data_IF_156257375453
#
_entry.id   IF_156257375453
#
_cell.length_a   1.000
_cell.length_b   1.000
_cell.length_c   1.000
_cell.angle_alpha   90.00
_cell.angle_beta   90.00
_cell.angle_gamma   90.00
#
_symmetry.space_group_name_H-M   'P 1'
#
loop_
_entity.id
_entity.type
_entity.pdbx_description
1 polymer ?
#
# COMPACT_ATOMS: atom_id res chain seq x y z
N UNK A 1 -26.43 -20.81 -20.22
CA UNK A 1 -24.91 -20.84 -20.45
C UNK A 1 -24.92 -18.83 -20.89
N UNK A 2 -24.04 -18.14 -20.18
CA UNK A 2 -24.14 -16.84 -20.96
C UNK A 2 -22.66 -17.09 -21.81
N UNK A 3 -22.71 -16.05 -23.11
CA UNK A 3 -21.08 -16.44 -23.70
C UNK A 3 -20.45 -15.96 -23.07
N UNK A 4 -18.86 -16.25 -22.96
CA UNK A 4 -17.63 -15.99 -22.48
C UNK A 4 -17.67 -14.48 -23.18
N UNK A 5 -17.55 -13.39 -21.80
CA UNK A 5 -17.19 -11.83 -22.04
C UNK A 5 -16.29 -11.71 -23.14
N UNK A 6 -16.45 -11.40 -23.91
CA UNK A 6 -15.61 -10.62 -25.17
C UNK A 6 -14.05 -10.25 -24.78
N UNK A 7 -13.00 -11.04 -25.25
CA UNK A 7 -12.04 -9.96 -24.85
C UNK A 7 -11.89 -8.62 -25.18
N UNK A 8 -12.03 -7.81 -23.81
CA UNK A 8 -11.54 -6.25 -23.61
C UNK A 8 -10.64 -6.01 -24.89
N UNK A 9 -11.02 -5.26 -25.61
CA UNK A 9 -9.98 -4.80 -26.71
C UNK A 9 -8.83 -4.36 -26.09
N UNK A 10 -7.64 -4.71 -26.51
CA UNK A 10 -6.34 -4.28 -25.73
C UNK A 10 -6.12 -2.56 -25.44
N UNK A 11 -6.71 -2.05 -25.16
CA UNK A 11 -6.45 -0.56 -25.17
C UNK A 11 -4.96 0.30 -24.81
N UNK A 12 -3.87 -0.03 -25.23
CA UNK A 12 -2.44 0.67 -24.94
C UNK A 12 -3.20 1.56 -23.99
N UNK A 13 -1.98 1.33 -22.57
CA UNK A 13 -2.60 2.44 -21.06
C UNK A 13 -1.77 3.43 -21.94
N UNK A 14 -2.08 4.25 -21.18
CA UNK A 14 -1.31 6.31 -21.49
C UNK A 14 -0.78 6.32 -20.04
N UNK A 15 -1.16 5.86 -19.08
CA UNK A 15 -1.40 5.81 -17.67
C UNK A 15 -1.03 5.08 -16.61
N UNK A 16 0.13 4.44 -15.68
CA UNK A 16 -0.46 3.54 -14.73
C UNK A 16 -0.47 3.80 -13.24
N UNK A 17 -1.48 3.71 -12.64
CA UNK A 17 -1.86 3.77 -11.58
C UNK A 17 -0.95 2.84 -10.12
N UNK A 18 -0.60 2.94 -9.04
CA UNK A 18 -0.15 2.64 -8.26
C UNK A 18 -1.00 2.77 -6.61
N UNK A 19 -0.67 1.79 -6.22
CA UNK A 19 -1.13 1.90 -4.69
C UNK A 19 0.44 1.76 -4.10
N UNK A 20 0.20 2.60 -3.09
CA UNK A 20 1.64 2.90 -2.02
C UNK A 20 2.42 2.13 -1.41
N UNK A 21 1.43 1.75 -0.38
CA UNK A 21 1.88 0.90 1.00
C UNK A 21 1.43 -0.64 0.52
N UNK A 22 2.91 -1.37 0.56
CA UNK A 22 2.70 -2.82 0.37
C UNK A 22 2.89 -3.23 -1.51
N UNK A 23 2.23 -2.26 -1.88
CA UNK A 23 3.06 -2.18 -3.59
C UNK A 23 4.55 -1.71 -3.68
N UNK A 24 4.75 -0.38 -3.48
CA UNK A 24 5.81 0.55 -3.90
C UNK A 24 7.05 0.66 -2.94
N UNK A 25 6.35 0.50 -1.37
CA UNK A 25 6.62 1.10 -0.61
C UNK A 25 6.30 -0.51 0.61
N UNK A 26 7.53 -0.90 0.82
CA UNK A 26 7.23 -2.61 1.78
C UNK A 26 6.91 -2.02 3.01
N UNK A 27 5.52 -1.79 3.14
CA UNK A 27 4.90 -1.55 4.59
C UNK A 27 5.06 -2.32 6.01
N UNK A 28 4.74 -3.97 5.03
CA UNK A 28 4.93 -4.74 6.03
C UNK A 28 6.28 -5.19 6.51
N UNK A 29 7.30 -5.20 5.51
CA UNK A 29 8.78 -5.45 6.11
C UNK A 29 9.28 -4.26 6.91
N UNK A 30 8.84 -3.33 6.86
CA UNK A 30 9.50 -1.56 7.43
C UNK A 30 8.64 -1.77 8.66
N UNK A 31 7.40 -2.16 9.15
CA UNK A 31 6.60 -2.11 10.30
C UNK A 31 7.37 -3.45 10.86
N UNK A 32 7.42 -4.59 10.33
CA UNK A 32 7.94 -5.59 11.41
C UNK A 32 9.30 -5.28 11.87
N UNK A 33 10.52 -4.80 11.10
CA UNK A 33 11.21 -4.38 11.12
C UNK A 33 11.80 -3.60 12.23
N UNK A 34 10.61 -2.51 12.32
CA UNK A 34 10.54 -1.32 13.12
C UNK A 34 9.76 -2.06 14.60
N UNK A 35 9.35 -3.04 14.56
CA UNK A 35 8.37 -3.71 15.69
C UNK A 35 9.92 -4.46 16.40
N UNK A 36 11.05 -5.29 15.79
CA UNK A 36 11.89 -6.25 16.08
C UNK A 36 12.93 -5.20 16.61
N UNK A 37 13.06 -3.92 16.21
CA UNK A 37 14.28 -2.74 17.13
C UNK A 37 13.59 -2.15 17.78
N UNK A 38 12.12 -2.00 17.90
CA UNK A 38 11.43 -2.10 19.21
C UNK A 38 12.07 -2.53 20.68
N UNK A 39 11.51 -3.48 20.41
CA UNK A 39 11.72 -4.82 21.11
C UNK A 39 12.86 -5.43 21.92
N UNK A 40 13.89 -5.61 20.83
CA UNK A 40 15.23 -6.43 20.90
C UNK A 40 16.05 -6.23 22.27
N UNK A 41 16.21 -4.78 22.92
CA UNK A 41 16.55 -4.70 23.87
C UNK A 41 15.87 -4.29 25.45
N UNK A 42 14.64 -4.80 24.86
CA UNK A 42 13.90 -4.54 26.12
C UNK A 42 13.40 -5.95 27.07
N UNK A 43 13.95 -6.54 28.27
CA UNK A 43 13.94 -7.69 29.07
C UNK A 43 12.48 -7.67 29.07
N UNK A 44 11.51 -7.11 29.31
CA UNK A 44 10.14 -6.95 29.41
C UNK A 44 9.63 -7.96 27.39
N UNK A 45 9.93 -8.17 26.67
CA UNK A 45 9.56 -8.65 25.44
C UNK A 45 10.42 -9.83 25.42
N UNK A 46 11.37 -10.29 26.20
CA UNK A 46 11.80 -12.16 26.27
C UNK A 46 11.03 -13.08 26.20
N UNK A 47 11.08 -14.07 25.33
CA UNK A 47 10.38 -15.11 25.04
C UNK A 47 8.83 -14.80 24.34
N UNK A 48 9.05 -13.73 23.73
CA UNK A 48 7.81 -13.08 23.15
C UNK A 48 8.11 -13.21 21.38
N UNK A 49 7.58 -14.33 20.27
CA UNK A 49 7.80 -14.46 19.43
C UNK A 49 7.98 -13.30 18.59
N UNK A 50 8.52 -13.09 17.84
CA UNK A 50 8.00 -11.59 16.87
C UNK A 50 7.19 -11.73 15.84
N UNK A 51 7.33 -13.15 15.64
CA UNK A 51 5.85 -13.11 14.71
C UNK A 51 4.51 -13.14 14.92
N UNK A 52 4.56 -13.56 16.45
CA UNK A 52 3.03 -13.45 16.73
C UNK A 52 2.64 -11.97 16.99
N UNK A 53 3.80 -11.28 17.67
CA UNK A 53 3.42 -9.77 17.85
C UNK A 53 3.14 -8.96 16.95
N UNK A 54 3.87 -9.19 16.18
CA UNK A 54 3.52 -8.43 14.41
C UNK A 54 2.55 -8.95 13.68
N UNK A 55 2.08 -9.99 14.36
CA UNK A 55 0.47 -10.53 13.40
C UNK A 55 -0.32 -9.79 14.96
N UNK A 56 0.01 -9.82 15.94
CA UNK A 56 -1.16 -8.57 16.45
C UNK A 56 -1.53 -7.22 16.21
N UNK A 57 0.40 -6.76 16.09
CA UNK A 57 0.53 -5.42 15.39
C UNK A 57 -0.43 -5.15 14.49
N UNK A 58 -0.59 -6.18 12.99
CA UNK A 58 -1.09 -5.94 11.75
C UNK A 58 -2.98 -5.77 12.14
N UNK A 59 -3.27 -7.11 12.75
CA UNK A 59 -4.63 -6.95 13.15
C UNK A 59 -5.11 -5.64 13.99
N UNK A 60 -4.71 -4.76 14.82
CA UNK A 60 -4.85 -3.83 15.35
C UNK A 60 -4.62 -2.71 14.75
N UNK A 61 -3.96 -2.87 13.59
CA UNK A 61 -3.45 -1.79 12.96
C UNK A 61 -5.34 -1.57 11.46
N UNK A 62 -5.20 -2.74 11.09
CA UNK A 62 -6.34 -2.90 10.48
C UNK A 62 -7.69 -2.36 10.97
N UNK A 63 -7.75 -2.92 12.34
CA UNK A 63 -8.81 -2.94 12.77
C UNK A 63 -9.19 -0.91 13.12
N UNK A 64 -7.68 -0.45 13.89
CA UNK A 64 -7.48 1.08 13.91
C UNK A 64 -7.56 2.13 12.33
N UNK A 65 -7.39 1.15 12.05
CA UNK A 65 -7.35 2.54 10.33
C UNK A 65 -8.40 3.24 9.77
N UNK A 66 -9.65 2.01 9.88
CA UNK A 66 -10.99 2.76 9.22
C UNK A 66 -11.40 4.26 10.07
N UNK A 67 -11.13 4.11 11.81
CA UNK A 67 -11.59 4.56 12.52
C UNK A 67 -10.49 6.13 12.46
N UNK A 68 -9.19 6.07 12.74
CA UNK A 68 -8.41 7.22 12.23
C UNK A 68 -9.06 7.90 11.06
N UNK A 69 -9.12 7.28 9.60
CA UNK A 69 -9.67 8.24 8.40
C UNK A 69 -11.33 8.47 8.72
N UNK A 70 -12.42 7.98 9.72
CA UNK A 70 -13.47 8.66 10.12
C UNK A 70 -12.86 9.44 11.54
N UNK A 71 -12.24 10.09 11.74
CA UNK A 71 -11.93 11.00 12.58
C UNK A 71 -12.10 10.78 14.09
N UNK A 72 -12.31 9.36 14.46
CA UNK A 72 -12.59 8.78 16.04
C UNK A 72 -11.52 9.21 16.81
N UNK A 73 -10.20 9.06 16.04
CA UNK A 73 -8.86 9.15 16.96
C UNK A 73 -7.44 10.11 15.97
N UNK A 74 -7.08 10.39 16.48
CA UNK A 74 -5.88 11.32 16.18
C UNK A 74 -4.96 9.83 15.51
N UNK A 75 -3.92 10.11 14.69
CA UNK A 75 -3.13 9.38 14.60
C UNK A 75 -2.26 8.77 15.66
N UNK A 76 -1.66 9.75 16.53
CA UNK A 76 -0.89 9.83 17.68
C UNK A 76 -1.52 8.76 18.75
N UNK A 77 -2.97 8.90 18.83
CA UNK A 77 -3.86 8.69 19.95
C UNK A 77 -3.55 6.82 19.82
N UNK A 78 -4.24 6.74 17.92
CA UNK A 78 -4.13 5.33 17.56
C UNK A 78 -2.94 4.87 17.52
N UNK A 79 -1.87 5.12 17.42
CA UNK A 79 -0.07 4.80 17.87
C UNK A 79 -0.43 4.31 19.00
N UNK A 80 -0.47 5.03 20.28
CA UNK A 80 -0.47 5.00 21.61
C UNK A 80 -1.83 3.83 22.18
N UNK A 81 -2.49 3.84 21.88
CA UNK A 81 -3.97 2.73 21.88
C UNK A 81 -3.35 1.40 20.92
N UNK A 82 -2.98 1.16 20.15
CA UNK A 82 -2.27 0.00 19.52
C UNK A 82 -1.20 -0.60 20.84
N UNK A 83 0.03 0.07 20.78
CA UNK A 83 0.86 -0.71 21.89
C UNK A 83 0.46 -0.54 23.45
N UNK A 84 -0.93 0.07 23.68
CA UNK A 84 -1.29 -0.43 25.03
C UNK A 84 -2.23 -1.90 24.82
N UNK A 85 -3.20 -2.10 23.56
CA UNK A 85 -3.64 -3.36 23.15
C UNK A 85 -2.62 -4.25 22.71
N UNK A 86 -1.74 -4.15 21.85
CA UNK A 86 -0.84 -5.03 21.96
C UNK A 86 0.10 -5.84 22.39
N UNK A 87 0.60 -5.34 23.96
CA UNK A 87 1.22 -5.86 25.15
C UNK A 87 -0.07 -6.17 26.01
N UNK A 88 -0.98 -5.63 25.83
CA UNK A 88 -1.73 -6.30 26.88
C UNK A 88 -2.05 -7.70 27.18
N UNK A 89 -2.11 -8.46 26.25
CA UNK A 89 -1.98 -10.10 26.45
C UNK A 89 -1.29 -11.10 26.86
N UNK A 90 0.45 -10.06 26.92
CA UNK A 90 1.44 -10.46 27.39
C UNK A 90 1.60 -10.23 28.80
N UNK A 91 0.59 -9.50 29.52
CA UNK A 91 0.63 -9.00 31.28
C UNK A 91 1.47 -7.92 31.18
N UNK A 92 1.88 -7.13 30.10
CA UNK A 92 2.56 -5.56 29.96
C UNK A 92 1.67 -4.43 29.67
N UNK A 93 1.46 -4.57 30.83
CA UNK A 93 0.32 -2.66 30.83
C UNK A 93 1.13 -2.05 30.78
N UNK A 94 1.14 -0.83 29.90
CA UNK A 94 1.69 0.71 29.85
C UNK A 94 0.78 1.43 30.29
N UNK A 95 1.32 2.28 31.18
CA UNK A 95 0.50 4.16 31.18
C UNK A 95 0.69 4.72 29.47
N UNK A 96 -0.32 5.77 29.85
CA UNK A 96 -0.43 6.56 28.76
C UNK A 96 0.71 6.93 28.57
N UNK A 97 1.50 7.40 29.14
CA UNK A 97 3.11 7.87 28.74
C UNK A 97 3.92 7.10 28.62
N UNK A 98 4.23 5.93 29.06
CA UNK A 98 4.96 4.55 28.25
C UNK A 98 4.51 4.30 26.83
N UNK A 99 3.18 3.95 26.84
CA UNK A 99 2.62 3.35 25.73
C UNK A 99 3.15 4.64 24.17
N UNK A 100 2.91 6.12 25.00
CA UNK A 100 3.16 6.97 23.91
C UNK A 100 4.76 7.21 23.63
N UNK A 101 5.30 6.92 24.39
CA UNK A 101 6.77 7.12 24.51
C UNK A 101 7.27 5.58 23.71
N UNK A 102 6.61 4.73 23.43
CA UNK A 102 6.88 3.36 22.90
C UNK A 102 6.30 3.41 21.63
N UNK A 103 5.33 4.15 21.45
CA UNK A 103 4.78 4.43 19.82
C UNK A 103 5.61 5.38 19.03
N UNK A 104 6.15 6.26 19.74
CA UNK A 104 7.25 7.15 19.07
C UNK A 104 8.59 6.79 18.69
N UNK A 105 9.82 5.77 19.62
CA UNK A 105 10.26 5.41 19.55
C UNK A 105 10.32 4.19 18.70
N UNK A 106 9.05 3.79 18.28
CA UNK A 106 8.41 2.51 17.03
C UNK A 106 8.38 3.30 15.67
N UNK A 107 8.14 4.61 15.67
CA UNK A 107 7.43 5.23 14.60
C UNK A 107 8.81 5.88 14.19
N UNK A 108 9.76 6.27 15.22
CA UNK A 108 11.12 6.61 14.62
C UNK A 108 12.22 5.40 14.05
N UNK A 109 11.87 4.52 14.50
CA UNK A 109 12.30 3.28 13.50
C UNK A 109 11.82 3.13 12.38
N UNK A 110 10.41 2.97 12.55
CA UNK A 110 9.79 3.00 10.99
C UNK A 110 10.35 4.11 9.89
N UNK A 111 10.16 5.15 10.42
CA UNK A 111 10.85 6.10 9.52
C UNK A 111 12.48 5.66 8.82
N UNK A 112 13.06 5.23 9.75
CA UNK A 112 14.30 5.07 9.66
C UNK A 112 14.80 4.03 8.93
N UNK A 113 13.84 2.81 8.46
CA UNK A 113 14.08 1.54 8.29
C UNK A 113 13.43 1.16 7.06
N UNK A 114 12.54 2.41 6.26
CA UNK A 114 11.91 2.50 5.11
C UNK A 114 12.54 1.75 4.09
N UNK A 115 12.33 0.98 3.10
CA UNK A 115 12.58 0.38 2.05
C UNK A 115 11.65 0.62 1.02
N UNK A 116 12.07 0.71 -0.34
CA UNK A 116 11.21 0.12 -1.26
C UNK A 116 10.54 -1.53 -1.52
N UNK A 117 9.77 -1.71 -2.16
CA UNK A 117 9.62 -2.88 -3.03
C UNK A 117 10.82 -3.34 -3.84
N UNK A 118 11.10 -4.50 -3.86
CA UNK A 118 12.29 -5.35 -4.62
C UNK A 118 11.34 -4.80 -5.88
N UNK A 119 12.23 -4.30 -7.11
CA UNK A 119 12.09 -3.60 -8.27
C UNK A 119 11.01 -2.34 -8.41
N UNK A 120 10.64 -1.90 -7.30
CA UNK A 120 9.59 -0.63 -7.55
C UNK A 120 10.36 0.69 -8.43
N UNK A 121 11.51 0.70 -7.46
CA UNK A 121 12.14 2.13 -8.33
C UNK A 121 12.76 1.77 -9.76
N UNK A 122 13.24 0.67 -9.97
CA UNK A 122 13.51 0.09 -11.51
C UNK A 122 12.35 0.04 -12.38
N UNK A 123 11.22 -0.25 -11.85
CA UNK A 123 9.63 -0.35 -13.26
C UNK A 123 9.20 1.15 -13.00
N UNK A 124 9.40 1.91 -11.85
CA UNK A 124 9.02 3.32 -12.10
C UNK A 124 9.93 3.89 -12.89
N UNK A 125 11.14 4.08 -13.12
CA UNK A 125 12.05 4.39 -13.97
C UNK A 125 12.01 3.98 -15.54
N UNK A 126 11.70 2.88 -15.25
CA UNK A 126 11.67 2.00 -16.95
C UNK A 126 10.45 2.95 -17.36
N UNK A 127 9.10 2.60 -16.21
CA UNK A 127 8.02 3.22 -16.80
C UNK A 127 7.65 4.67 -17.61
N UNK A 128 8.28 5.60 -16.53
CA UNK A 128 8.37 7.01 -16.81
C UNK A 128 8.58 7.74 -17.99
N UNK A 129 9.40 7.13 -18.88
CA UNK A 129 9.33 7.57 -20.40
C UNK A 129 8.89 7.76 -20.71
N UNK A 130 7.18 6.30 -21.19
CA UNK A 130 6.76 6.35 -21.60
C UNK A 130 5.23 6.26 -21.28
N UNK A 131 4.77 6.48 -19.71
CA UNK A 131 3.59 6.73 -19.53
C UNK A 131 3.28 7.75 -18.22
N UNK A 132 2.24 7.91 -17.94
CA UNK A 132 2.08 9.10 -17.27
C UNK A 132 2.01 8.26 -15.46
N UNK A 133 2.61 8.17 -14.51
CA UNK A 133 2.55 7.53 -13.67
C UNK A 133 1.97 8.12 -11.97
N UNK A 134 0.49 7.42 -11.51
CA UNK A 134 -0.14 8.16 -10.37
C UNK A 134 -0.26 7.38 -9.10
N UNK A 135 -0.01 7.77 -8.30
CA UNK A 135 -0.14 6.77 -7.50
C UNK A 135 -1.72 7.45 -6.27
N UNK A 136 -2.27 6.17 -6.04
CA UNK A 136 -3.79 6.21 -5.57
C UNK A 136 -3.58 5.67 -4.06
N UNK A 137 -3.33 6.36 -3.05
CA UNK A 137 -3.73 5.47 -1.65
C UNK A 137 -4.39 5.75 -0.44
N UNK A 138 -4.99 4.65 0.23
CA UNK A 138 -5.67 5.25 1.10
C UNK A 138 -4.66 5.26 3.00
N UNK A 139 -4.35 6.79 2.64
CA UNK A 139 -3.69 7.40 3.81
C UNK A 139 -3.39 9.19 3.54
N UNK A 140 -2.73 9.96 4.70
CA UNK A 140 -2.44 11.36 4.85
C UNK A 140 -1.66 11.70 3.35
N UNK A 141 -1.77 12.58 2.93
CA UNK A 141 -1.21 13.41 1.91
C UNK A 141 0.46 13.38 2.07
N UNK A 142 0.24 13.96 3.51
CA UNK A 142 2.25 14.44 3.77
C UNK A 142 3.02 12.80 4.49
N UNK A 143 1.82 12.18 4.59
CA UNK A 143 3.08 11.05 5.11
C UNK A 143 3.16 10.17 3.91
N UNK A 144 2.40 10.15 2.71
CA UNK A 144 2.36 9.54 1.57
C UNK A 144 3.63 10.25 0.63
N UNK A 145 3.79 11.76 0.97
CA UNK A 145 4.78 12.82 0.16
C UNK A 145 5.85 12.29 0.86
N UNK A 146 5.96 12.61 1.84
CA UNK A 146 7.69 11.92 3.06
C UNK A 146 8.16 10.42 2.27
N UNK A 147 7.11 9.41 2.47
CA UNK A 147 7.64 8.30 1.78
C UNK A 147 8.39 8.46 0.34
N UNK A 148 7.56 9.07 -0.73
CA UNK A 148 8.15 9.10 -2.14
C UNK A 148 9.32 9.84 -2.22
N UNK A 149 9.40 10.80 -1.10
CA UNK A 149 10.59 11.96 -1.14
C UNK A 149 11.59 10.58 -0.50
N UNK A 150 11.23 10.21 0.43
CA UNK A 150 12.36 9.10 0.96
C UNK A 150 13.17 7.76 0.26
N UNK A 151 12.36 7.29 -0.18
CA UNK A 151 12.38 6.85 -1.31
C UNK A 151 13.11 6.49 -2.62
N UNK A 152 13.34 8.37 -3.17
CA UNK A 152 13.71 8.91 -4.29
C UNK A 152 12.42 8.12 -5.29
N UNK A 153 11.52 7.85 -5.11
CA UNK A 153 10.29 7.93 -6.30
C UNK A 153 9.68 9.13 -6.62
N UNK A 154 9.72 10.37 -5.96
CA UNK A 154 9.05 11.63 -6.08
C UNK A 154 8.90 12.38 -7.20
N UNK A 155 9.96 12.41 -8.12
CA UNK A 155 10.76 12.31 -9.87
C UNK A 155 10.11 11.84 -10.29
N UNK A 156 9.73 10.49 -10.14
CA UNK A 156 9.24 9.58 -11.04
C UNK A 156 7.67 9.62 -11.10
N UNK A 157 7.13 10.26 -10.46
CA UNK A 157 5.33 10.20 -9.67
C UNK A 157 4.59 11.72 -10.48
N UNK A 158 4.05 11.39 -11.44
CA UNK A 158 3.15 12.86 -11.36
C UNK A 158 2.04 13.17 -10.82
N UNK A 159 1.24 12.22 -10.42
CA UNK A 159 0.19 12.72 -9.42
C UNK A 159 0.13 11.75 -8.13
N UNK A 160 0.05 12.36 -6.98
CA UNK A 160 -0.36 11.47 -5.99
C UNK A 160 -1.77 12.33 -5.42
N UNK A 161 -2.82 10.70 -5.21
CA UNK A 161 -3.96 11.22 -4.89
C UNK A 161 -4.32 10.47 -3.62
N UNK A 162 -4.55 11.20 -2.81
CA UNK A 162 -4.62 10.24 -1.31
C UNK A 162 -6.26 10.55 -0.99
N UNK A 163 -6.66 9.33 -0.05
CA UNK A 163 -8.14 9.97 0.59
C UNK A 163 -8.16 10.37 1.63
N UNK A 164 -6.99 11.19 2.11
CA UNK A 164 -7.41 12.70 3.06
C UNK A 164 -7.88 13.82 2.32
N UNK A 165 -7.00 13.97 0.93
CA UNK A 165 -7.10 14.77 -0.06
C UNK A 165 -8.98 15.04 -0.62
N UNK A 166 -9.23 13.57 -1.12
CA UNK A 166 -10.46 13.24 -2.10
C UNK A 166 -11.07 13.29 -0.77
N UNK A 167 -11.36 12.81 0.67
CA UNK A 167 -12.24 12.85 1.45
C UNK A 167 -12.88 11.02 1.06
N UNK A 168 -12.64 10.37 0.30
CA UNK A 168 -13.42 8.69 0.29
C UNK A 168 -11.91 8.19 0.15
N UNK A 169 -11.70 6.70 0.53
CA UNK A 169 -11.22 6.03 0.13
C UNK A 169 -11.40 5.03 -0.47
N UNK A 170 -10.17 4.00 -1.16
CA UNK A 170 -10.58 3.28 -1.89
C UNK A 170 -11.37 2.10 -1.44
N UNK A 171 -12.45 1.24 -1.58
CA UNK A 171 -12.69 0.92 -3.33
C UNK A 171 -14.05 2.46 -3.89
N UNK A 172 -14.08 3.13 -2.79
CA UNK A 172 -14.92 4.29 -3.07
C UNK A 172 -14.49 4.73 -5.10
N UNK A 173 -15.10 4.83 -6.03
CA UNK A 173 -15.21 5.34 -7.47
C UNK A 173 -14.25 6.93 -7.36
N UNK A 174 -14.87 7.78 -6.63
CA UNK A 174 -14.68 8.84 -6.60
C UNK A 174 -12.92 9.79 -6.74
N UNK A 175 -12.15 8.46 -5.92
CA UNK A 175 -10.81 8.74 -5.78
C UNK A 175 -9.90 8.13 -6.98
N UNK A 176 -10.69 7.52 -7.83
CA UNK A 176 -10.45 6.42 -9.03
C UNK A 176 -10.55 7.73 -10.29
N UNK A 177 -11.58 8.50 -10.07
CA UNK A 177 -12.19 9.12 -11.47
C UNK A 177 -10.73 10.50 -11.26
N UNK A 178 -10.53 10.97 -9.47
CA UNK A 178 -10.25 12.43 -9.21
C UNK A 178 -8.51 12.08 -10.51
N UNK A 179 -8.01 10.43 -10.13
CA UNK A 179 -6.84 10.58 -10.44
C UNK A 179 -6.75 10.46 -12.18
N UNK A 180 -7.85 9.56 -12.56
CA UNK A 180 -7.86 9.63 -14.27
C UNK A 180 -8.03 11.24 -14.64
N UNK A 181 -8.79 12.00 -14.11
CA UNK A 181 -8.76 13.51 -14.38
C UNK A 181 -6.96 13.97 -14.59
N UNK A 182 -7.06 14.34 -13.34
CA UNK A 182 -5.56 14.65 -13.12
C UNK A 182 -4.21 14.10 -14.15
N UNK A 183 -4.26 12.66 -14.16
CA UNK A 183 -3.65 12.52 -15.30
C UNK A 183 -4.09 12.47 -16.89
N UNK A 184 -5.26 13.21 -16.97
CA UNK A 184 -5.82 13.57 -18.56
C UNK A 184 -6.36 12.15 -19.46
N UNK A 185 -6.72 10.90 -18.51
CA UNK A 185 -7.15 9.70 -19.04
C UNK A 185 -8.29 9.12 -18.77
N UNK A 186 -8.74 8.32 -19.67
CA UNK A 186 -9.85 7.52 -19.75
C UNK A 186 -9.55 6.09 -19.12
N UNK A 187 -10.32 5.68 -18.39
CA UNK A 187 -10.54 4.56 -17.32
C UNK A 187 -10.07 3.55 -18.31
N UNK A 188 -10.19 3.33 -19.59
CA UNK A 188 -9.95 2.15 -20.51
C UNK A 188 -8.13 2.68 -20.78
N UNK A 189 -7.76 3.78 -20.75
CA UNK A 189 -6.46 3.97 -20.77
C UNK A 189 -5.35 3.86 -19.80
N UNK A 190 -6.12 3.41 -18.82
CA UNK A 190 -5.10 3.36 -17.32
C UNK A 190 -5.13 1.71 -16.83
N UNK A 191 -4.30 1.53 -16.23
CA UNK A 191 -3.36 0.31 -15.55
C UNK A 191 -3.68 0.56 -14.07
N UNK A 192 -4.56 -0.33 -13.13
CA UNK A 192 -3.79 0.30 -11.84
C UNK A 192 -3.55 -1.23 -11.14
N UNK A 193 -1.55 -0.87 -10.25
CA UNK A 193 -1.28 -2.03 -10.31
C UNK A 193 -1.31 -2.04 -8.26
N UNK A 194 -1.89 -2.77 -7.42
CA UNK A 194 -1.53 -3.08 -6.12
C UNK A 194 -1.88 -3.92 -5.36
N UNK A 195 -1.92 -4.04 -4.03
CA UNK A 195 -1.79 -5.69 -3.50
C UNK A 195 -3.08 -5.61 -3.05
N UNK A 196 -4.11 -4.57 -2.73
CA UNK A 196 -4.99 -4.98 -1.75
C UNK A 196 -6.36 -5.54 -2.84
N UNK A 197 -6.80 -6.64 -2.70
CA UNK A 197 -7.81 -7.21 -3.62
C UNK A 197 -8.78 -6.24 -3.47
N UNK A 198 -8.96 -6.13 -2.89
CA UNK A 198 -10.61 -4.74 -2.38
C UNK A 198 -11.00 -3.55 -2.92
N UNK A 199 -9.37 -3.12 -2.54
CA UNK A 199 -9.37 -1.82 -2.70
C UNK A 199 -8.67 -1.58 -4.18
N UNK A 200 -7.69 -2.22 -4.63
CA UNK A 200 -7.01 -2.26 -5.85
C UNK A 200 -7.59 -2.57 -7.04
N UNK A 201 -8.20 -4.17 -6.70
CA UNK A 201 -8.42 -4.60 -8.28
C UNK A 201 -10.16 -4.52 -7.74
N UNK A 202 -10.83 -4.42 -7.15
CA UNK A 202 -12.13 -4.59 -7.28
C UNK A 202 -12.69 -3.03 -7.53
N UNK A 203 -12.44 -2.21 -6.81
CA UNK A 203 -12.40 -0.85 -7.01
C UNK A 203 -12.16 -0.29 -8.39
N UNK A 204 -10.55 -0.45 -8.60
CA UNK A 204 -10.13 -0.12 -10.06
C UNK A 204 -11.58 -0.89 -11.41
N UNK A 205 -12.03 -2.36 -10.80
CA UNK A 205 -12.79 -2.68 -11.94
C UNK A 205 -14.15 -1.88 -11.93
N UNK A 206 -14.41 -1.05 -10.75
CA UNK A 206 -15.70 -0.54 -10.77
C UNK A 206 -15.91 0.45 -11.39
N UNK A 207 -14.82 0.92 -11.70
CA UNK A 207 -14.52 2.51 -12.80
C UNK A 207 -13.96 2.02 -14.09
N UNK A 208 -14.10 0.72 -14.81
CA UNK A 208 -13.14 0.20 -15.55
C UNK A 208 -12.25 0.47 -15.71
N UNK A 209 -11.13 0.60 -14.96
CA UNK A 209 -9.87 0.46 -15.14
C UNK A 209 -9.30 -0.90 -14.91
N UNK A 210 -8.59 -1.68 -15.56
CA UNK A 210 -7.78 -2.66 -15.67
C UNK A 210 -7.03 -2.89 -14.61
N UNK A 211 -7.17 -3.91 -13.44
CA UNK A 211 -6.02 -4.08 -12.79
C UNK A 211 -5.11 -4.98 -12.65
N UNK A 212 -4.06 -5.19 -11.94
CA UNK A 212 -3.03 -5.81 -11.96
C UNK A 212 -2.76 -5.42 -10.70
N UNK A 213 -3.28 -7.30 -10.24
CA UNK A 213 -3.29 -7.73 -8.56
C UNK A 213 -2.04 -8.08 -8.37
N UNK A 214 -1.21 -7.17 -7.41
CA UNK A 214 0.10 -7.62 -6.97
C UNK A 214 0.57 -8.50 -5.64
N UNK A 215 0.29 -9.85 -5.99
CA UNK A 215 -0.26 -10.72 -4.68
C UNK A 215 1.44 -11.22 -4.05
N UNK A 216 2.16 -10.15 -3.48
CA UNK A 216 3.46 -10.70 -2.36
C UNK A 216 3.26 -11.71 -1.82
N UNK A 217 2.02 -11.86 -0.91
CA UNK A 217 1.99 -12.61 0.09
C UNK A 217 1.03 -13.92 0.03
N UNK A 218 1.37 -14.30 -1.30
CA UNK A 218 0.69 -15.20 -1.96
C UNK A 218 -1.00 -15.70 -0.92
N UNK A 219 -1.97 -14.31 -0.83
CA UNK A 219 -3.00 -14.90 -0.61
C UNK A 219 -4.01 -15.70 -1.62
N UNK A 220 -4.79 -16.27 -0.93
CA UNK A 220 -5.77 -17.15 -2.26
C UNK A 220 -6.26 -16.31 -3.24
N UNK A 221 -6.22 -16.92 -4.53
CA UNK A 221 -7.03 -15.88 -5.47
C UNK A 221 -8.06 -15.86 -5.53
N UNK A 222 -9.26 -14.79 -5.49
CA UNK A 222 -10.82 -15.01 -5.74
C UNK A 222 -10.99 -15.61 -7.26
N UNK A 223 -12.22 -15.97 -7.88
CA UNK A 223 -12.75 -16.51 -8.33
C UNK A 223 -12.68 -15.51 -9.96
N UNK A 224 -11.98 -14.30 -9.52
CA UNK A 224 -11.99 -13.42 -10.91
C UNK A 224 -10.82 -13.46 -11.96
N UNK A 225 -10.68 -13.63 -13.07
CA UNK A 225 -10.04 -13.39 -13.97
C UNK A 225 -9.65 -12.49 -14.10
N UNK A 226 -7.98 -12.05 -13.25
CA UNK A 226 -7.58 -10.91 -13.04
C UNK A 226 -5.72 -10.61 -13.53
N UNK A 227 -5.47 -10.38 -14.08
CA UNK A 227 -3.88 -10.32 -14.04
C UNK A 227 -3.27 -10.19 -12.73
N UNK A 228 -2.48 -11.04 -12.87
CA UNK A 228 -1.61 -11.13 -11.16
C UNK A 228 0.17 -11.20 -11.80
N UNK A 229 0.70 -10.74 -10.46
CA UNK A 229 1.84 -10.67 -10.33
C UNK A 229 2.42 -11.10 -8.82
N UNK A 230 3.68 -11.99 -8.78
CA UNK A 230 3.76 -11.92 -7.42
C UNK A 230 4.98 -11.33 -6.73
N UNK A 231 5.63 -10.13 -7.60
CA UNK A 231 6.39 -9.77 -8.07
C UNK A 231 7.12 -8.41 -8.58
N UNK A 232 7.79 -7.46 -8.39
CA UNK A 232 7.97 -6.76 -9.48
C UNK A 232 9.55 -6.98 -10.01
N UNK A 233 9.77 -8.36 -9.97
CA UNK A 233 11.57 -8.53 -10.32
C UNK A 233 11.00 -9.79 -11.07
N UNK A 234 11.35 -10.11 -12.19
CA UNK A 234 12.16 -9.40 -12.86
C UNK A 234 11.60 -8.26 -13.46
N UNK A 235 11.97 -7.18 -14.30
CA UNK A 235 11.36 -5.96 -14.53
C UNK A 235 10.91 -6.51 -15.74
N UNK A 236 10.83 -7.26 -16.56
CA UNK A 236 10.71 -7.47 -18.05
C UNK A 236 9.27 -8.42 -17.52
N UNK A 237 8.86 -9.34 -16.99
CA UNK A 237 7.97 -9.72 -16.40
C UNK A 237 6.37 -9.12 -16.16
N UNK A 238 6.97 -7.93 -14.62
CA UNK A 238 6.51 -6.94 -14.73
C UNK A 238 5.85 -6.04 -15.14
N UNK A 239 6.77 -5.16 -15.75
CA UNK A 239 6.40 -4.60 -17.65
C UNK A 239 5.50 -5.07 -18.55
N UNK A 240 5.78 -6.72 -18.77
CA UNK A 240 5.20 -7.36 -19.62
C UNK A 240 3.62 -7.31 -19.29
N UNK A 241 3.47 -7.55 -18.09
CA UNK A 241 1.87 -7.84 -17.11
C UNK A 241 1.18 -6.95 -17.24
N UNK A 242 2.11 -5.37 -16.84
CA UNK A 242 1.24 -4.17 -16.40
C UNK A 242 0.93 -3.32 -18.04
N UNK A 243 1.73 -3.27 -19.02
CA UNK A 243 1.96 -2.83 -20.06
C UNK A 243 1.46 -3.18 -21.23
N UNK A 244 1.26 -4.46 -21.04
CA UNK A 244 1.20 -5.64 -22.25
C UNK A 244 2.05 -5.74 -23.43
N UNK A 245 2.76 -5.52 -23.04
CA UNK A 245 4.22 -4.94 -24.08
C UNK A 245 5.31 -5.54 -23.69
N UNK A 246 6.54 -6.06 -24.61
CA UNK A 246 7.95 -6.43 -24.21
C UNK A 246 8.78 -5.23 -23.93
N UNK A 247 9.65 -5.44 -22.93
CA UNK A 247 10.50 -4.54 -22.68
C UNK A 247 11.49 -4.49 -23.42
N UNK A 248 11.42 -3.44 -24.38
CA UNK A 248 12.23 -3.00 -26.03
C UNK A 248 13.85 -2.86 -25.33
#
# INVERSE_FOLDING_TARGET
MLPPPEPLDFVRPTAILFDLDDTLFDHAGTARAALAASTTSRPEFQGIALDALYQRYSELLEEMHPQVLAGLYTYEEARRLRFQRLLTPYGLGLTDAEAAHFAQQHYDFYRSLRRPVGGALELLAALKPHYRIGIVTNNRTAEQEDKLQYLGMAPLVDVLVTSEAVGVMKPHPHIYEVALERLHCSAAQAVMVGDNWQADVVGALAVGIRPVWLNRFAAPRPLVHVQEITSLEPLADAWQVITGQSLG
#
